data_IF_957461031003
#
_entry.id   IF_957461031003
#
_cell.length_a   1.000
_cell.length_b   1.000
_cell.length_c   1.000
_cell.angle_alpha   90.00
_cell.angle_beta   90.00
_cell.angle_gamma   90.00
#
_symmetry.space_group_name_H-M   'P 1'
#
loop_
_entity.id
_entity.type
_entity.pdbx_description
1 polymer ?
#
# COMPACT_ATOMS: atom_id res chain seq x y z
N UNK A 1 16.51 -23.16 19.25
CA UNK A 1 17.55 -23.67 18.78
C UNK A 1 19.00 -23.43 19.42
N UNK A 2 19.44 -24.32 20.09
CA UNK A 2 21.29 -24.06 20.82
C UNK A 2 21.86 -24.00 19.56
N UNK A 3 23.28 -23.01 19.56
CA UNK A 3 24.19 -23.29 18.34
C UNK A 3 24.42 -24.57 18.06
N UNK A 4 25.07 -25.30 19.50
CA UNK A 4 25.01 -26.58 19.69
C UNK A 4 24.18 -27.56 18.63
N UNK A 5 23.25 -27.42 18.65
CA UNK A 5 22.20 -28.69 17.64
C UNK A 5 22.36 -28.59 16.70
N UNK A 6 22.46 -26.83 16.03
CA UNK A 6 22.88 -26.80 14.67
C UNK A 6 23.97 -27.15 13.87
N UNK A 7 24.87 -27.39 14.89
CA UNK A 7 26.33 -28.13 14.34
C UNK A 7 26.28 -29.29 14.38
N UNK A 8 25.74 -29.84 15.52
CA UNK A 8 25.39 -31.23 15.45
C UNK A 8 24.72 -32.20 14.87
N UNK A 9 23.73 -30.98 14.04
CA UNK A 9 22.70 -31.68 13.00
C UNK A 9 23.54 -31.46 11.60
N UNK A 10 24.12 -30.16 11.18
CA UNK A 10 25.46 -29.92 9.88
C UNK A 10 26.34 -31.23 9.74
N UNK A 11 26.74 -31.66 11.49
CA UNK A 11 27.93 -32.65 11.10
C UNK A 11 27.21 -34.14 10.85
N UNK A 12 25.92 -34.38 11.27
CA UNK A 12 25.18 -35.62 11.10
C UNK A 12 24.55 -35.83 9.84
N UNK A 13 24.07 -34.42 9.25
CA UNK A 13 23.48 -34.65 7.86
C UNK A 13 23.69 -32.99 7.03
N UNK A 14 24.90 -32.93 6.66
CA UNK A 14 24.94 -31.98 5.99
C UNK A 14 24.37 -31.77 4.47
N UNK A 15 23.85 -32.51 4.20
CA UNK A 15 22.87 -32.17 2.98
C UNK A 15 21.72 -32.44 2.74
N UNK A 16 21.08 -32.71 4.26
CA UNK A 16 19.64 -32.16 4.55
C UNK A 16 19.54 -30.69 5.04
N UNK A 17 21.04 -29.90 5.67
CA UNK A 17 21.02 -28.89 6.11
C UNK A 17 20.91 -28.24 5.08
N UNK A 18 21.93 -28.17 3.60
CA UNK A 18 21.85 -27.53 2.70
C UNK A 18 20.79 -27.10 2.11
N UNK A 19 20.04 -28.63 1.80
CA UNK A 19 18.85 -28.69 1.47
C UNK A 19 17.31 -27.91 2.23
N UNK A 20 17.58 -27.74 3.08
CA UNK A 20 16.81 -26.46 4.11
C UNK A 20 17.14 -25.30 3.89
N UNK A 21 18.46 -24.98 4.00
CA UNK A 21 18.69 -23.65 3.85
C UNK A 21 17.90 -23.13 2.03
N UNK A 22 18.72 -23.83 1.21
CA UNK A 22 18.02 -23.57 -0.38
C UNK A 22 16.55 -23.23 -0.42
N UNK A 23 15.89 -24.25 0.58
CA UNK A 23 14.19 -23.69 0.86
C UNK A 23 13.73 -22.80 1.46
N UNK A 24 15.14 -22.48 2.88
CA UNK A 24 14.22 -21.11 3.43
C UNK A 24 15.03 -19.86 2.31
N UNK A 25 16.16 -19.99 1.69
CA UNK A 25 16.08 -18.96 0.28
C UNK A 25 15.23 -18.67 -0.44
N UNK A 26 14.22 -19.96 -1.17
CA UNK A 26 13.42 -19.48 -1.95
C UNK A 26 12.41 -19.25 -1.03
N UNK A 27 11.94 -19.62 0.00
CA UNK A 27 10.79 -18.73 0.74
C UNK A 27 10.95 -17.01 1.21
N UNK A 28 12.29 -16.95 1.35
CA UNK A 28 12.47 -15.87 1.23
C UNK A 28 12.55 -14.45 0.12
N UNK A 29 12.83 -15.53 -1.10
CA UNK A 29 13.05 -14.99 -1.95
C UNK A 29 11.19 -14.27 -2.64
N UNK A 30 10.25 -15.74 -2.41
CA UNK A 30 9.07 -15.23 -2.66
C UNK A 30 8.29 -14.28 -1.83
N UNK A 31 8.79 -13.95 -0.18
CA UNK A 31 8.16 -12.96 0.34
C UNK A 31 8.42 -11.80 -0.01
N UNK A 32 10.13 -11.45 -0.35
CA UNK A 32 10.59 -10.29 -0.92
C UNK A 32 9.78 -10.04 -1.98
N UNK A 33 9.47 -10.99 -3.45
CA UNK A 33 8.77 -10.20 -4.23
C UNK A 33 7.02 -10.23 -3.52
N UNK A 34 6.42 -11.01 -3.29
CA UNK A 34 5.34 -10.31 -2.68
C UNK A 34 5.37 -8.81 -2.26
N UNK A 35 6.27 -8.50 -0.73
CA UNK A 35 6.10 -6.97 -0.68
C UNK A 35 6.78 -5.67 -1.79
N UNK A 36 7.38 -6.18 -2.91
CA UNK A 36 7.84 -5.51 -3.55
C UNK A 36 6.01 -5.34 -4.66
N UNK A 37 5.27 -6.39 -4.67
CA UNK A 37 4.04 -6.23 -5.13
C UNK A 37 3.07 -5.32 -4.29
N UNK A 38 3.30 -5.61 -2.90
CA UNK A 38 2.49 -4.75 -1.69
C UNK A 38 2.34 -3.30 -1.94
N UNK A 39 3.86 -2.98 -1.99
CA UNK A 39 4.35 -1.48 -1.89
C UNK A 39 4.06 -0.45 -3.34
N UNK A 40 3.71 -1.12 -4.87
CA UNK A 40 3.57 -0.95 -6.27
C UNK A 40 2.06 -0.80 -5.67
N UNK A 41 1.32 -2.03 -4.75
CA UNK A 41 0.18 -1.57 -4.88
C UNK A 41 -0.52 -0.16 -3.66
N UNK A 42 0.48 0.09 -2.90
CA UNK A 42 0.11 1.08 -1.87
C UNK A 42 -0.12 2.13 -2.32
N UNK A 43 1.71 2.26 -3.46
CA UNK A 43 1.86 3.29 -4.24
C UNK A 43 0.55 4.05 -5.07
N UNK A 44 0.14 2.93 -5.61
CA UNK A 44 -1.37 2.96 -6.93
C UNK A 44 -2.42 3.48 -5.66
N UNK A 45 -2.53 3.06 -4.44
CA UNK A 45 -3.66 3.73 -4.06
C UNK A 45 -3.86 5.14 -3.13
N UNK A 46 -2.20 5.06 -3.19
CA UNK A 46 -1.94 6.80 -2.37
C UNK A 46 -1.82 7.87 -3.75
N UNK A 47 -2.17 7.24 -4.95
CA UNK A 47 -2.11 8.08 -5.92
C UNK A 47 -3.93 8.66 -6.29
N UNK A 48 -4.33 7.50 -6.73
CA UNK A 48 -5.39 7.76 -6.56
C UNK A 48 -6.50 8.23 -5.37
N UNK A 49 -5.76 7.93 -4.18
CA UNK A 49 -6.13 9.19 -2.96
C UNK A 49 -6.21 10.84 -3.04
N UNK A 50 -5.10 10.70 -3.84
CA UNK A 50 -4.74 12.12 -3.87
C UNK A 50 -5.46 12.36 -5.04
N UNK A 51 -5.70 11.74 -6.27
CA UNK A 51 -7.06 12.16 -6.73
C UNK A 51 -8.39 12.65 -6.28
N UNK A 52 -8.75 11.93 -5.80
CA UNK A 52 -10.04 12.19 -4.94
C UNK A 52 -10.27 13.16 -4.17
N UNK A 53 -8.99 13.53 -2.95
CA UNK A 53 -8.91 14.62 -2.51
C UNK A 53 -8.78 16.44 -3.35
N UNK A 54 -8.35 15.90 -4.44
CA UNK A 54 -8.08 17.28 -5.51
C UNK A 54 -9.75 16.97 -6.11
N UNK A 55 -10.23 16.88 -6.22
CA UNK A 55 -11.66 16.15 -6.50
C UNK A 55 -12.51 16.83 -6.07
N UNK A 56 -12.75 16.10 -4.48
CA UNK A 56 -13.25 17.29 -3.30
C UNK A 56 -12.89 18.28 -3.25
N UNK A 57 -11.66 19.13 -3.49
CA UNK A 57 -11.28 20.65 -3.63
C UNK A 57 -11.87 21.29 -4.08
N UNK A 58 -11.85 20.63 -5.82
CA UNK A 58 -12.55 21.45 -6.78
C UNK A 58 -14.38 21.49 -6.52
N UNK A 59 -14.68 20.24 -6.22
CA UNK A 59 -16.65 20.27 -5.98
C UNK A 59 -16.59 21.02 -4.86
N UNK A 60 -15.89 21.59 -3.78
CA UNK A 60 -15.91 22.66 -2.87
C UNK A 60 -15.88 24.05 -3.33
N UNK A 61 -15.14 24.12 -4.24
CA UNK A 61 -14.67 25.56 -4.66
C UNK A 61 -16.06 26.04 -5.31
N UNK A 62 -16.37 24.90 -6.14
CA UNK A 62 -17.49 25.21 -7.51
C UNK A 62 -19.07 25.59 -6.64
N UNK A 63 -19.20 24.83 -5.26
CA UNK A 63 -20.12 24.96 -4.32
C UNK A 63 -19.85 26.25 -4.00
N UNK A 64 -19.14 26.36 -3.97
CA UNK A 64 -18.95 28.22 -2.58
C UNK A 64 -18.71 29.39 -4.14
N UNK A 65 -18.59 29.07 -5.22
CA UNK A 65 -19.21 30.17 -6.68
C UNK A 65 -21.20 29.94 -6.85
N UNK A 66 -21.39 28.71 -6.84
CA UNK A 66 -23.12 28.68 -6.83
C UNK A 66 -23.89 29.40 -5.99
N UNK A 67 -23.25 28.88 -4.85
CA UNK A 67 -23.67 29.92 -3.37
C UNK A 67 -24.04 31.39 -3.32
N UNK A 68 -23.44 32.44 -3.57
CA UNK A 68 -23.63 33.44 -3.99
C UNK A 68 -24.42 33.70 -5.07
N UNK A 69 -24.24 32.95 -6.49
CA UNK A 69 -25.29 32.97 -7.61
C UNK A 69 -26.79 32.67 -7.36
N UNK A 70 -26.59 31.66 -6.22
CA UNK A 70 -27.85 31.25 -5.69
C UNK A 70 -28.73 32.35 -4.97
N UNK A 71 -27.88 32.76 -4.00
CA UNK A 71 -28.48 33.93 -3.26
C UNK A 71 -28.92 34.86 -4.08
N UNK A 72 -27.98 35.55 -5.17
CA UNK A 72 -28.60 36.82 -6.23
C UNK A 72 -29.53 36.18 -6.50
N UNK A 73 -29.63 35.25 -7.32
CA UNK A 73 -31.26 34.90 -8.12
C UNK A 73 -32.24 34.86 -7.11
N UNK A 74 -31.99 34.33 -5.76
CA UNK A 74 -32.98 34.40 -5.07
C UNK A 74 -33.83 35.85 -4.65
N UNK A 75 -32.77 37.01 -4.33
CA UNK A 75 -33.26 38.01 -4.58
C UNK A 75 -33.74 38.79 -5.64
N UNK A 76 -33.65 37.96 -6.37
CA UNK A 76 -33.72 39.06 -7.53
C UNK A 76 -35.42 38.40 -8.24
N UNK A 77 -35.75 37.07 -7.43
CA UNK A 77 -37.22 36.26 -7.56
C UNK A 77 -38.12 36.67 -6.79
N UNK A 78 -37.95 37.98 -5.25
CA UNK A 78 -38.77 38.41 -4.52
C UNK A 78 -38.60 39.31 -4.36
N UNK A 79 -38.46 39.88 -5.61
CA UNK A 79 -38.13 41.38 -5.92
C UNK A 79 -39.67 41.61 -6.56
#
# INVERSE_FOLDING_TARGET
MKNEEILNLIRSNPAAVVSYIEELEAKKEKLEAKKEKLEAKKKKFEAKNRTLLIGEEVLEAKNWNLDPINIELRKRILR
#
